data_IF_320518047902
#
_entry.id   IF_320518047902
#
_cell.length_a   1.000
_cell.length_b   1.000
_cell.length_c   1.000
_cell.angle_alpha   90.00
_cell.angle_beta   90.00
_cell.angle_gamma   90.00
#
_symmetry.space_group_name_H-M   'P 1'
#
loop_
_entity.id
_entity.type
_entity.pdbx_description
1 polymer ?
#
# COMPACT_ATOMS: atom_id res chain seq x y z
N UNK A 1 36.02 6.59 -52.66
CA UNK A 1 36.06 7.42 -51.51
C UNK A 1 35.35 7.04 -49.97
N UNK A 2 35.81 6.80 -49.08
CA UNK A 2 35.13 6.61 -47.38
C UNK A 2 35.21 7.75 -47.05
N UNK A 3 34.28 8.92 -47.01
CA UNK A 3 33.60 9.63 -46.02
C UNK A 3 34.36 10.03 -44.68
N UNK A 4 35.32 10.37 -44.42
CA UNK A 4 35.62 10.85 -43.00
C UNK A 4 34.60 10.73 -42.03
N UNK A 5 34.52 10.07 -41.57
CA UNK A 5 33.23 10.01 -40.26
C UNK A 5 33.68 11.01 -39.15
N UNK A 6 33.19 12.12 -39.49
CA UNK A 6 33.99 13.30 -38.44
C UNK A 6 33.79 13.06 -36.87
N UNK A 7 35.49 13.43 -36.09
CA UNK A 7 35.37 12.84 -34.85
C UNK A 7 34.63 13.71 -33.62
N UNK A 8 33.99 15.43 -34.89
CA UNK A 8 32.73 16.07 -34.09
C UNK A 8 31.47 15.58 -34.04
N UNK A 9 30.88 14.70 -34.85
CA UNK A 9 29.87 13.89 -35.26
C UNK A 9 29.82 12.94 -33.61
N UNK A 10 30.82 12.17 -33.55
CA UNK A 10 30.68 11.73 -32.47
C UNK A 10 30.23 11.88 -31.19
N UNK A 11 31.14 13.35 -30.96
CA UNK A 11 30.90 13.15 -29.27
C UNK A 11 29.66 14.36 -29.49
N UNK A 12 29.20 14.56 -30.22
CA UNK A 12 27.83 15.42 -30.58
C UNK A 12 27.15 14.30 -30.20
N UNK A 13 26.94 12.82 -30.52
CA UNK A 13 26.21 11.66 -30.13
C UNK A 13 26.18 11.03 -28.63
N UNK A 14 27.59 11.72 -28.14
CA UNK A 14 27.91 10.73 -26.47
C UNK A 14 26.66 12.24 -25.95
N UNK A 15 27.48 13.66 -26.32
CA UNK A 15 26.43 14.69 -25.86
C UNK A 15 24.80 14.71 -25.59
N UNK A 16 24.67 14.22 -26.35
CA UNK A 16 22.91 14.04 -26.44
C UNK A 16 22.71 13.17 -25.65
N UNK A 17 23.15 11.96 -25.80
CA UNK A 17 22.63 10.56 -24.67
C UNK A 17 22.70 10.87 -23.01
N UNK A 18 24.18 11.90 -22.84
CA UNK A 18 24.17 12.33 -21.13
C UNK A 18 23.36 13.38 -20.74
N UNK A 19 22.84 14.46 -22.02
CA UNK A 19 21.64 15.10 -21.63
C UNK A 19 20.27 14.22 -21.60
N UNK A 20 19.97 13.51 -22.18
CA UNK A 20 18.92 12.15 -22.02
C UNK A 20 18.60 11.48 -20.80
N UNK A 21 19.91 10.99 -20.51
CA UNK A 21 19.88 10.56 -19.18
C UNK A 21 19.73 11.21 -17.97
N UNK A 22 20.34 12.56 -18.18
CA UNK A 22 20.18 13.68 -17.17
C UNK A 22 18.87 14.29 -17.06
N UNK A 23 17.93 14.51 -18.13
CA UNK A 23 16.71 14.87 -18.52
C UNK A 23 15.98 13.72 -17.63
N UNK A 24 16.11 12.18 -17.95
CA UNK A 24 14.93 11.37 -17.19
C UNK A 24 15.19 11.02 -15.78
N UNK A 25 16.46 11.40 -15.37
CA UNK A 25 16.74 11.49 -13.76
C UNK A 25 16.27 12.29 -13.39
N UNK A 26 16.21 13.69 -13.92
CA UNK A 26 15.48 14.88 -13.42
C UNK A 26 13.92 15.02 -13.17
N UNK A 27 13.02 14.26 -14.42
CA UNK A 27 12.10 13.66 -14.22
C UNK A 27 11.26 12.59 -13.20
N UNK A 28 12.27 11.94 -13.03
CA UNK A 28 12.19 10.76 -11.81
C UNK A 28 12.27 11.46 -10.91
N UNK A 29 12.95 12.50 -10.60
CA UNK A 29 13.01 13.41 -9.36
C UNK A 29 12.09 14.66 -8.72
N UNK A 30 11.04 14.75 -10.00
CA UNK A 30 10.29 15.91 -10.20
C UNK A 30 8.92 15.36 -9.04
N UNK A 31 8.42 14.17 -9.29
CA UNK A 31 7.57 14.00 -8.33
C UNK A 31 7.12 13.91 -7.64
N UNK A 32 7.73 15.00 -6.41
CA UNK A 32 7.80 14.85 -5.24
C UNK A 32 6.87 15.79 -4.91
N UNK A 33 5.68 14.91 -4.44
CA UNK A 33 4.51 15.50 -3.47
C UNK A 33 4.81 16.94 -2.07
N UNK A 34 4.59 17.97 -2.12
CA UNK A 34 5.06 18.67 -0.97
C UNK A 34 5.32 18.05 0.16
N UNK A 35 6.64 18.40 0.69
CA UNK A 35 7.11 16.88 1.75
C UNK A 35 6.15 17.56 3.67
N UNK A 36 5.90 18.54 2.99
CA UNK A 36 4.28 19.30 4.44
C UNK A 36 3.52 18.61 4.11
N UNK A 37 2.48 18.31 3.15
CA UNK A 37 1.43 17.41 3.03
C UNK A 37 1.62 16.09 3.77
N UNK A 38 2.16 15.11 2.91
CA UNK A 38 2.90 13.84 3.22
C UNK A 38 2.98 13.81 4.49
N UNK A 39 3.93 14.69 5.42
CA UNK A 39 3.93 14.28 7.17
C UNK A 39 3.10 14.40 7.56
N UNK A 40 1.95 15.00 7.43
CA UNK A 40 0.36 15.38 7.89
C UNK A 40 -0.23 14.11 7.73
N UNK A 41 -0.22 13.58 6.64
CA UNK A 41 -1.10 12.78 6.29
C UNK A 41 -0.55 11.65 7.07
N UNK A 42 0.83 10.95 7.18
CA UNK A 42 1.49 10.04 7.80
C UNK A 42 1.06 10.17 9.82
N UNK A 43 1.40 11.56 10.07
CA UNK A 43 0.55 11.73 11.60
C UNK A 43 -0.55 11.29 12.21
N UNK A 44 -1.45 11.59 11.20
CA UNK A 44 -3.26 11.49 11.11
C UNK A 44 -3.37 10.15 11.16
N UNK A 45 -2.65 9.01 9.89
CA UNK A 45 -2.10 7.64 10.31
C UNK A 45 -1.63 6.82 11.51
N UNK A 46 -1.12 7.38 12.12
CA UNK A 46 -0.49 6.90 13.38
C UNK A 46 -1.28 7.20 14.51
N UNK A 47 -1.76 8.51 14.14
CA UNK A 47 -3.06 8.90 15.43
C UNK A 47 -4.36 7.60 15.25
N UNK A 48 -4.54 7.17 13.76
CA UNK A 48 -5.65 6.15 13.74
C UNK A 48 -4.93 5.13 14.20
N UNK A 49 -3.75 4.35 14.06
CA UNK A 49 -3.19 3.25 14.40
C UNK A 49 -3.21 2.98 16.09
N UNK A 50 -2.98 4.13 16.71
CA UNK A 50 -2.89 4.24 17.98
C UNK A 50 -3.96 4.35 18.79
N UNK A 51 -5.42 4.54 18.00
CA UNK A 51 -6.70 4.41 18.72
C UNK A 51 -7.07 3.25 18.03
N UNK A 52 -6.67 2.74 17.18
CA UNK A 52 -6.98 1.25 16.76
C UNK A 52 -6.74 0.12 17.82
N UNK A 53 -5.02 0.52 18.20
CA UNK A 53 -4.82 -0.65 18.95
C UNK A 53 -5.01 -0.68 20.22
N UNK A 54 -6.12 0.68 20.80
CA UNK A 54 -7.20 0.17 21.97
C UNK A 54 -7.91 -0.69 21.75
N UNK A 55 -8.54 -1.21 21.01
CA UNK A 55 -9.79 -2.05 20.49
C UNK A 55 -8.94 -3.54 20.47
N UNK A 56 -7.97 -3.64 19.83
CA UNK A 56 -7.60 -5.48 20.05
C UNK A 56 -6.77 -6.13 21.14
N UNK A 57 -6.55 -7.14 20.66
CA UNK A 57 -6.45 -8.23 21.92
C UNK A 57 -7.79 -8.66 23.32
N UNK A 58 -8.33 -8.83 22.91
CA UNK A 58 -9.52 -9.34 23.37
C UNK A 58 -10.78 -8.11 23.91
N UNK A 59 -10.11 -7.22 23.76
CA UNK A 59 -10.65 -5.81 24.56
C UNK A 59 -12.24 -5.44 23.62
N UNK A 60 -12.16 -5.88 22.64
CA UNK A 60 -13.45 -5.31 21.78
C UNK A 60 -14.27 -6.45 21.00
N UNK A 61 -14.52 -7.89 21.97
CA UNK A 61 -15.51 -8.99 22.01
C UNK A 61 -16.55 -8.81 21.34
N UNK A 62 -17.15 -7.68 21.50
CA UNK A 62 -18.82 -7.59 21.35
C UNK A 62 -19.07 -6.62 19.85
N UNK A 63 -18.05 -6.27 18.76
CA UNK A 63 -17.61 -5.35 18.06
C UNK A 63 -18.23 -5.55 16.52
N UNK A 64 -19.10 -6.99 16.39
CA UNK A 64 -19.65 -7.07 15.00
C UNK A 64 -20.20 -6.02 14.24
N UNK A 65 -21.62 -5.29 15.15
CA UNK A 65 -21.85 -4.27 14.72
C UNK A 65 -21.15 -2.35 14.77
N UNK A 66 -20.30 -2.84 15.69
CA UNK A 66 -19.75 -1.57 15.65
C UNK A 66 -18.13 -1.54 15.34
N UNK A 67 -17.59 -1.17 14.26
CA UNK A 67 -16.77 -1.16 13.57
C UNK A 67 -15.72 -0.57 14.20
N UNK A 68 -14.18 -0.72 14.77
CA UNK A 68 -13.33 -0.09 15.11
C UNK A 68 -12.93 1.12 14.26
N UNK A 69 -12.88 0.83 13.50
CA UNK A 69 -12.40 1.74 12.36
C UNK A 69 -13.19 2.94 12.46
N UNK A 70 -14.64 2.69 12.16
CA UNK A 70 -15.54 3.51 11.89
C UNK A 70 -15.34 4.51 13.05
N UNK A 71 -15.31 3.94 14.53
CA UNK A 71 -15.00 4.76 15.76
C UNK A 71 -13.18 5.66 15.49
N UNK A 72 -12.49 5.27 14.93
CA UNK A 72 -10.91 5.39 15.00
C UNK A 72 -10.93 6.53 14.29
N UNK A 73 -11.76 6.50 12.88
CA UNK A 73 -11.86 7.49 11.68
C UNK A 73 -12.34 8.66 12.48
N UNK A 74 -13.56 8.51 13.27
CA UNK A 74 -13.61 9.95 14.11
C UNK A 74 -13.43 10.22 15.20
N UNK A 75 -11.88 9.46 15.43
CA UNK A 75 -11.33 10.44 17.00
C UNK A 75 -10.90 9.64 17.94
N UNK A 76 -12.06 8.47 17.99
CA UNK A 76 -12.28 7.94 19.06
C UNK A 76 -11.31 6.88 19.37
N UNK A 77 -11.11 6.45 20.70
CA UNK A 77 -10.32 5.26 21.40
C UNK A 77 -11.03 4.46 22.41
N UNK A 78 -11.10 3.00 22.34
CA UNK A 78 -11.64 2.17 23.47
C UNK A 78 -10.46 3.60 24.89
N UNK A 79 -11.24 2.99 26.08
CA UNK A 79 -11.02 3.53 27.36
C UNK A 79 -11.42 2.43 28.53
N UNK A 80 -12.35 1.89 28.39
CA UNK A 80 -13.23 0.84 29.11
C UNK A 80 -13.71 -0.25 28.48
N UNK A 81 -12.95 -1.48 28.28
CA UNK A 81 -13.15 -2.77 27.44
C UNK A 81 -14.80 -3.35 27.69
N UNK A 82 -14.42 -3.12 29.58
CA UNK A 82 -15.99 -4.02 30.18
C UNK A 82 -17.12 -2.75 30.44
N UNK A 83 -16.61 -1.16 30.19
CA UNK A 83 -18.10 -0.60 30.35
C UNK A 83 -18.18 -0.51 28.49
N UNK A 84 -17.81 -1.15 27.81
CA UNK A 84 -17.80 -0.20 26.07
C UNK A 84 -17.90 1.28 26.27
N UNK A 85 -16.76 1.73 26.77
CA UNK A 85 -17.07 3.64 26.83
C UNK A 85 -15.85 3.63 25.80
N UNK A 86 -15.79 4.40 24.94
CA UNK A 86 -14.84 5.19 23.90
C UNK A 86 -14.98 6.49 24.42
N UNK A 87 -13.73 7.25 24.05
CA UNK A 87 -13.36 8.63 24.12
C UNK A 87 -12.71 9.62 22.79
N UNK A 88 -13.17 10.50 22.68
CA UNK A 88 -12.33 11.26 21.44
C UNK A 88 -10.90 12.00 22.11
N UNK A 89 -10.17 11.24 21.37
CA UNK A 89 -8.46 12.07 21.87
C UNK A 89 -8.42 13.40 21.40
N UNK A 90 -9.24 13.98 20.63
CA UNK A 90 -9.23 15.63 20.17
C UNK A 90 -9.80 16.74 21.52
N UNK A 91 -11.11 16.31 21.81
CA UNK A 91 -11.91 16.70 22.75
C UNK A 91 -12.50 16.39 23.48
N UNK A 92 -11.91 15.12 24.16
CA UNK A 92 -12.08 14.63 25.44
C UNK A 92 -13.62 13.73 25.92
N UNK A 93 -14.73 13.84 25.05
CA UNK A 93 -15.71 13.87 24.67
C UNK A 93 -15.67 12.48 25.25
N UNK A 94 -16.86 11.63 26.05
CA UNK A 94 -16.93 10.06 26.62
C UNK A 94 -18.17 10.02 26.00
N UNK A 95 -18.05 9.09 24.81
CA UNK A 95 -19.50 8.33 24.57
C UNK A 95 -19.54 6.44 25.26
N UNK A 96 -20.72 6.21 25.69
CA UNK A 96 -21.08 4.53 26.08
C UNK A 96 -21.73 3.71 24.53
N UNK A 97 -21.21 2.80 24.16
CA UNK A 97 -21.56 1.74 23.40
C UNK A 97 -22.27 0.72 23.34
N UNK A 98 -22.17 0.61 24.74
CA UNK A 98 -22.96 -0.66 25.30
C UNK A 98 -24.40 -0.89 24.77
N UNK A 99 -24.21 -2.39 23.78
CA UNK A 99 -25.77 -2.45 22.91
C UNK A 99 -26.57 -3.66 24.12
N UNK A 100 -27.61 -3.33 24.25
CA UNK A 100 -28.40 -4.97 24.39
C UNK A 100 -28.06 -5.87 23.75
N UNK A 101 -28.43 -6.60 24.49
CA UNK A 101 -28.14 -8.46 23.79
C UNK A 101 -29.27 -8.62 22.63
N UNK A 102 -29.03 -9.11 21.52
CA UNK A 102 -29.68 -9.07 20.44
C UNK A 102 -30.41 -10.18 20.78
N UNK A 103 -30.23 -11.15 21.53
CA UNK A 103 -31.14 -12.66 21.81
C UNK A 103 -31.93 -12.04 22.69
N UNK A 104 -31.87 -10.96 23.57
CA UNK A 104 -32.70 -10.38 24.42
C UNK A 104 -33.63 -9.74 24.25
N UNK A 105 -33.64 -8.56 23.40
CA UNK A 105 -34.96 -7.59 23.15
C UNK A 105 -35.44 -7.66 21.44
N UNK A 106 -36.40 -6.84 21.44
CA UNK A 106 -37.02 -6.74 19.71
C UNK A 106 -35.87 -6.47 18.95
N UNK A 107 -35.43 -6.53 17.70
CA UNK A 107 -34.84 -6.44 17.00
C UNK A 107 -34.82 -4.93 16.73
N UNK A 108 -36.50 -4.09 16.41
CA UNK A 108 -36.18 -2.82 16.25
C UNK A 108 -35.84 -2.04 17.68
N UNK A 109 -35.75 -3.01 18.61
CA UNK A 109 -34.97 -1.88 20.22
C UNK A 109 -33.53 -1.57 19.67
N UNK A 110 -33.14 -3.21 19.34
CA UNK A 110 -31.42 -3.10 19.50
C UNK A 110 -31.27 -2.26 18.04
N UNK A 111 -32.20 -2.46 17.06
CA UNK A 111 -31.70 -1.46 16.14
C UNK A 111 -31.68 0.08 16.12
N UNK A 112 -32.79 0.80 16.81
CA UNK A 112 -33.04 2.05 17.65
C UNK A 112 -31.63 2.41 18.45
N UNK A 113 -30.95 1.24 19.42
CA UNK A 113 -29.87 1.44 20.09
C UNK A 113 -28.67 1.35 19.42
N UNK A 114 -28.17 0.35 18.59
CA UNK A 114 -27.24 1.07 17.70
C UNK A 114 -27.32 2.39 16.54
N UNK A 115 -28.54 2.97 16.26
CA UNK A 115 -28.73 3.78 15.50
C UNK A 115 -28.29 5.11 16.64
N UNK A 116 -28.48 5.10 17.62
CA UNK A 116 -28.65 6.61 18.55
C UNK A 116 -26.81 6.44 18.95
N UNK A 117 -26.15 4.99 19.07
CA UNK A 117 -24.78 4.69 19.05
C UNK A 117 -24.22 5.32 17.91
N UNK A 118 -24.69 5.47 16.85
CA UNK A 118 -24.11 6.25 15.26
C UNK A 118 -24.03 7.23 15.67
N UNK A 119 -25.53 7.23 15.63
CA UNK A 119 -25.80 9.29 15.91
C UNK A 119 -24.67 10.39 17.06
N UNK A 120 -24.57 9.07 17.95
CA UNK A 120 -23.98 9.55 19.29
C UNK A 120 -22.66 10.24 18.51
N UNK A 121 -21.72 8.99 17.75
CA UNK A 121 -20.34 8.88 17.40
C UNK A 121 -20.15 10.19 16.41
N UNK A 122 -20.99 10.61 15.76
CA UNK A 122 -21.28 11.17 14.68
C UNK A 122 -21.28 12.90 15.20
N UNK A 123 -22.16 13.39 16.15
CA UNK A 123 -22.69 14.27 16.91
C UNK A 123 -21.90 14.82 17.89
N UNK A 124 -21.78 13.89 19.01
CA UNK A 124 -21.13 14.45 20.11
C UNK A 124 -19.83 15.14 20.34
N UNK A 125 -19.04 15.60 19.46
CA UNK A 125 -18.11 16.07 18.99
C UNK A 125 -18.42 17.79 19.42
N UNK A 126 -17.55 18.28 19.87
CA UNK A 126 -17.26 19.64 20.69
C UNK A 126 -17.33 20.21 18.91
N UNK A 127 -17.91 21.61 18.90
CA UNK A 127 -17.55 21.67 17.55
C UNK A 127 -16.73 22.25 17.32
N UNK A 128 -15.53 22.73 17.67
CA UNK A 128 -14.18 22.98 17.36
C UNK A 128 -13.53 21.69 17.28
N UNK A 129 -13.86 20.51 17.44
CA UNK A 129 -13.24 19.37 17.28
C UNK A 129 -12.58 18.79 16.41
N UNK A 130 -11.06 19.20 16.06
CA UNK A 130 -10.40 19.00 15.09
C UNK A 130 -10.70 16.95 14.57
N UNK A 131 -11.45 16.29 14.97
CA UNK A 131 -11.68 15.11 14.53
C UNK A 131 -13.02 14.53 14.11
N UNK A 132 -13.49 15.82 13.60
CA UNK A 132 -14.58 16.39 12.78
C UNK A 132 -14.19 16.55 11.34
N UNK A 133 -12.90 17.08 11.17
CA UNK A 133 -12.29 17.14 9.50
C UNK A 133 -10.89 16.51 9.56
N UNK A 134 -10.58 16.47 10.19
CA UNK A 134 -9.23 14.87 10.61
C UNK A 134 -9.63 13.74 9.80
N UNK A 135 -9.90 13.08 8.45
CA UNK A 135 -9.90 11.80 8.32
C UNK A 135 -8.33 11.31 7.56
N UNK A 136 -8.41 10.03 8.45
CA UNK A 136 -7.14 9.21 7.87
C UNK A 136 -7.39 9.23 6.20
N UNK A 137 -6.02 9.48 5.80
CA UNK A 137 -6.68 8.86 4.20
C UNK A 137 -5.33 7.73 3.99
N UNK A 138 -5.89 6.64 3.82
CA UNK A 138 -5.65 5.36 4.28
C UNK A 138 -4.89 5.11 2.63
N UNK A 139 -5.06 5.62 1.63
CA UNK A 139 -4.30 5.87 0.29
C UNK A 139 -3.97 7.00 -0.19
N UNK A 140 -3.23 7.85 0.35
CA UNK A 140 -2.45 9.36 0.24
C UNK A 140 -2.12 9.39 -1.28
N UNK A 141 -3.11 9.78 -2.18
CA UNK A 141 -3.16 9.38 -3.35
C UNK A 141 -1.58 9.12 -3.89
N UNK A 142 -1.67 7.79 -4.52
CA UNK A 142 -0.11 7.06 -4.42
C UNK A 142 0.53 8.17 -5.61
N UNK A 143 0.68 9.12 -5.53
CA UNK A 143 1.51 9.97 -6.74
C UNK A 143 2.62 9.45 -8.10
N UNK A 144 1.62 8.08 -8.75
CA UNK A 144 2.27 7.34 -9.59
C UNK A 144 3.12 6.39 -8.84
N UNK A 145 2.82 5.03 -10.16
CA UNK A 145 3.89 4.03 -10.06
C UNK A 145 5.19 4.43 -9.18
N UNK A 146 6.05 5.21 -9.23
CA UNK A 146 7.64 5.03 -8.38
C UNK A 146 7.15 4.87 -7.21
N UNK A 147 6.02 5.57 -6.63
CA UNK A 147 6.22 6.15 -5.16
C UNK A 147 5.31 4.89 -4.54
N UNK A 148 4.85 4.28 -5.19
CA UNK A 148 4.01 2.80 -4.78
C UNK A 148 5.35 1.80 -4.62
N UNK A 149 5.99 1.39 -5.79
CA UNK A 149 6.95 0.78 -5.88
C UNK A 149 8.08 0.76 -4.87
N UNK A 150 8.57 2.03 -4.49
CA UNK A 150 9.40 2.61 -3.53
C UNK A 150 9.02 2.00 -2.32
N UNK A 151 7.45 2.48 -1.69
CA UNK A 151 7.02 2.05 -0.87
C UNK A 151 6.98 0.26 -0.47
N UNK A 152 6.39 -0.74 -1.19
CA UNK A 152 6.34 -1.91 -1.63
C UNK A 152 7.55 -2.79 -1.74
N UNK A 153 9.00 -2.11 -2.19
CA UNK A 153 10.08 -2.14 -1.65
C UNK A 153 10.82 -1.91 -0.68
N UNK A 154 10.27 -0.84 0.45
CA UNK A 154 10.63 -0.57 1.66
C UNK A 154 9.97 -1.98 2.47
N UNK A 155 8.60 -2.14 2.20
CA UNK A 155 8.05 -3.43 3.25
C UNK A 155 9.08 -4.68 2.85
N UNK A 156 9.49 -5.15 1.25
CA UNK A 156 9.42 -5.79 1.13
C UNK A 156 11.57 -6.48 1.52
N UNK A 157 12.16 -5.30 1.68
CA UNK A 157 13.45 -5.00 2.57
C UNK A 157 13.16 -5.05 4.07
N UNK A 158 11.49 -4.86 4.65
CA UNK A 158 11.30 -5.33 5.66
C UNK A 158 11.37 -7.16 5.54
N UNK A 159 10.90 -7.58 4.95
CA UNK A 159 10.33 -8.81 5.02
C UNK A 159 11.32 -9.92 4.33
N UNK A 160 12.47 -9.77 3.64
CA UNK A 160 13.25 -10.40 2.95
C UNK A 160 13.49 -11.37 3.76
N UNK A 161 14.13 -11.54 5.18
CA UNK A 161 14.77 -12.04 6.16
C UNK A 161 13.73 -12.49 7.51
N UNK A 162 12.37 -12.94 6.84
CA UNK A 162 11.32 -13.77 7.63
C UNK A 162 11.31 -15.05 7.47
N UNK A 163 11.69 -15.72 8.47
CA UNK A 163 11.11 -17.01 8.51
C UNK A 163 9.99 -17.98 8.43
N UNK A 164 9.67 -18.55 7.27
CA UNK A 164 8.52 -18.94 6.73
C UNK A 164 8.43 -20.42 7.27
N UNK A 165 7.41 -21.17 8.10
CA UNK A 165 7.36 -22.28 7.85
C UNK A 165 7.75 -22.94 6.63
N UNK A 166 7.89 -24.08 6.14
CA UNK A 166 7.98 -24.67 5.25
C UNK A 166 6.37 -25.45 4.86
N UNK A 167 5.71 -25.54 5.59
CA UNK A 167 4.29 -26.49 5.51
C UNK A 167 3.27 -24.95 5.44
N UNK A 168 3.46 -23.87 5.36
CA UNK A 168 2.78 -22.33 5.39
C UNK A 168 2.62 -22.73 3.79
N UNK A 169 1.29 -22.20 3.30
CA UNK A 169 1.19 -21.72 2.16
C UNK A 169 0.32 -20.50 2.18
N UNK A 170 0.80 -19.56 1.13
CA UNK A 170 0.39 -18.20 0.73
C UNK A 170 -0.44 -18.29 -0.51
N UNK A 171 -1.99 -18.88 -0.31
CA UNK A 171 -2.81 -18.65 -1.76
C UNK A 171 -3.35 -17.51 -1.56
N UNK A 172 -3.23 -16.99 -2.94
CA UNK A 172 -3.95 -15.47 -3.24
C UNK A 172 -4.42 -15.70 -4.57
N UNK A 173 -5.89 -16.27 -4.91
CA UNK A 173 -6.07 -16.73 -6.22
C UNK A 173 -6.02 -15.67 -7.26
N UNK A 174 -6.50 -14.35 -6.97
CA UNK A 174 -6.14 -13.02 -8.11
C UNK A 174 -4.63 -12.54 -8.25
N UNK A 175 -3.56 -12.71 -8.28
CA UNK A 175 -2.87 -12.38 -7.89
C UNK A 175 -1.53 -14.06 -8.57
N UNK A 176 -1.26 -13.92 -10.14
CA UNK A 176 -0.75 -14.53 -10.50
C UNK A 176 0.94 -14.22 -10.09
N UNK A 177 1.63 -15.21 -10.16
CA UNK A 177 3.08 -15.70 -9.64
C UNK A 177 3.63 -15.03 -10.80
N UNK A 178 3.42 -14.84 -12.23
CA UNK A 178 4.26 -14.31 -13.23
C UNK A 178 4.11 -12.45 -13.08
N UNK A 179 2.71 -11.92 -12.13
CA UNK A 179 2.93 -10.55 -11.92
C UNK A 179 3.59 -10.13 -10.73
N UNK A 180 3.56 -11.53 -9.93
CA UNK A 180 4.72 -10.85 -8.36
C UNK A 180 6.06 -11.15 -8.75
N UNK A 181 6.40 -12.29 -9.58
CA UNK A 181 7.48 -11.93 -9.96
C UNK A 181 8.34 -11.11 -11.07
N UNK A 182 7.19 -10.19 -11.60
CA UNK A 182 7.97 -9.24 -11.85
C UNK A 182 7.62 -7.97 -11.48
N UNK A 183 7.19 -7.70 -10.78
CA UNK A 183 6.80 -6.82 -9.18
C UNK A 183 8.20 -6.60 -8.49
N UNK A 184 8.75 -7.99 -7.91
CA UNK A 184 9.91 -8.57 -7.15
C UNK A 184 10.74 -9.50 -7.94
N UNK A 185 11.51 -9.22 -9.03
CA UNK A 185 12.23 -10.49 -10.09
C UNK A 185 13.22 -10.91 -8.89
N UNK A 186 13.38 -10.40 -7.81
CA UNK A 186 14.74 -11.35 -6.86
C UNK A 186 14.32 -12.96 -6.56
N UNK A 187 14.99 -13.62 -7.57
CA UNK A 187 14.73 -15.14 -6.85
C UNK A 187 14.64 -15.64 -5.83
N UNK A 188 16.10 -15.07 -5.20
CA UNK A 188 16.05 -15.63 -3.51
C UNK A 188 15.07 -15.40 -2.73
N UNK A 189 14.02 -14.19 -3.06
CA UNK A 189 13.10 -14.31 -1.85
C UNK A 189 11.61 -15.05 -2.20
N UNK A 190 11.72 -15.80 -0.90
CA UNK A 190 10.28 -16.54 -1.44
C UNK A 190 9.03 -15.93 -2.16
N UNK A 191 8.14 -16.47 -2.67
CA UNK A 191 7.28 -15.91 -3.49
C UNK A 191 6.23 -15.28 -2.33
N UNK A 192 6.02 -16.36 -1.47
CA UNK A 192 5.32 -15.82 -0.36
C UNK A 192 5.26 -14.93 0.51
N UNK A 193 6.52 -14.44 0.59
CA UNK A 193 6.45 -13.25 1.11
C UNK A 193 6.20 -11.51 -0.12
N UNK A 194 6.39 -12.02 -0.99
CA UNK A 194 6.24 -11.38 -2.26
C UNK A 194 4.81 -11.47 -2.24
N UNK A 195 3.73 -12.25 -1.81
CA UNK A 195 1.96 -12.17 -2.04
C UNK A 195 1.50 -11.08 -0.90
N UNK A 196 2.52 -11.16 -0.01
CA UNK A 196 2.45 -10.85 1.75
C UNK A 196 2.36 -8.95 1.68
N UNK A 197 3.36 -9.02 0.95
CA UNK A 197 3.63 -7.20 0.86
C UNK A 197 2.44 -6.89 -0.33
N UNK A 198 2.75 -7.42 -1.34
CA UNK A 198 1.37 -6.90 -1.89
C UNK A 198 -0.02 -6.56 -1.49
N UNK A 199 -0.17 -7.41 -0.77
CA UNK A 199 -1.61 -8.10 -0.38
C UNK A 199 -1.53 -6.49 1.29
N UNK A 200 -0.50 -5.92 1.59
CA UNK A 200 -0.44 -5.10 2.66
C UNK A 200 -0.35 -5.29 3.86
N UNK A 201 0.44 -6.91 3.68
CA UNK A 201 1.19 -7.20 5.28
C UNK A 201 2.48 -6.64 5.48
N UNK A 202 2.89 -6.29 6.87
CA UNK A 202 4.49 -5.65 7.18
C UNK A 202 4.93 -6.85 8.54
N UNK A 203 6.42 -7.31 8.38
CA UNK A 203 6.73 -8.33 9.70
C UNK A 203 6.11 -7.49 10.77
N UNK A 204 5.70 -7.92 11.64
CA UNK A 204 5.78 -7.56 13.51
C UNK A 204 6.97 -7.71 13.99
N UNK A 205 7.63 -9.31 14.15
CA UNK A 205 8.37 -9.86 14.39
C UNK A 205 8.72 -11.08 13.71
N UNK A 206 9.57 -11.71 13.88
CA UNK A 206 10.22 -13.25 13.34
C UNK A 206 9.17 -14.04 12.96
N UNK A 207 8.39 -14.23 13.27
CA UNK A 207 6.93 -15.23 13.52
C UNK A 207 5.81 -14.79 13.38
N UNK A 208 5.25 -13.28 12.94
CA UNK A 208 4.14 -12.51 12.81
C UNK A 208 4.35 -11.67 11.82
N UNK A 209 3.57 -11.46 10.98
CA UNK A 209 3.20 -10.48 9.79
C UNK A 209 1.83 -9.87 10.57
N UNK A 210 1.62 -8.37 10.22
CA UNK A 210 0.97 -7.62 10.93
C UNK A 210 0.10 -6.58 9.62
N UNK A 211 -0.95 -6.37 9.33
CA UNK A 211 -1.84 -5.36 8.42
C UNK A 211 -1.44 -3.91 9.18
N UNK A 212 -0.94 -3.13 8.77
CA UNK A 212 -0.24 -1.97 9.32
C UNK A 212 -1.90 -1.06 9.43
N UNK A 213 -3.17 -1.16 8.47
CA UNK A 213 -4.22 -0.74 8.51
C UNK A 213 -5.24 -1.34 9.54
N UNK A 214 -5.20 -2.30 10.19
CA UNK A 214 -6.35 -2.86 10.38
C UNK A 214 -5.77 -3.83 12.06
N UNK A 215 -4.03 -3.60 11.88
CA UNK A 215 -3.50 -4.26 13.00
C UNK A 215 -3.92 -5.40 13.35
N UNK A 216 -4.25 -6.45 12.58
CA UNK A 216 -4.52 -8.25 12.57
C UNK A 216 -3.06 -8.53 12.00
N UNK A 217 -2.88 -9.35 13.48
CA UNK A 217 -1.81 -10.19 13.29
C UNK A 217 -2.02 -11.59 12.91
N UNK A 218 -0.74 -12.34 12.15
CA UNK A 218 -1.28 -13.84 11.54
C UNK A 218 0.65 -14.49 11.74
N UNK A 219 0.74 -15.69 11.95
CA UNK A 219 1.74 -16.48 12.38
C UNK A 219 1.84 -16.88 10.99
N UNK A 220 3.18 -16.72 11.12
CA UNK A 220 3.82 -17.10 9.70
C UNK A 220 4.29 -18.81 9.99
N UNK A 221 3.48 -19.50 11.02
CA UNK A 221 3.50 -21.33 10.94
C UNK A 221 2.50 -21.47 10.78
N UNK A 222 0.96 -20.46 10.40
CA UNK A 222 -0.25 -20.78 10.09
C UNK A 222 -0.07 -20.66 7.89
N UNK A 223 -0.71 -21.29 7.56
CA UNK A 223 -1.87 -21.45 6.09
C UNK A 223 -2.26 -20.34 6.54
N UNK A 224 -2.46 -19.29 5.37
CA UNK A 224 -3.71 -18.64 5.00
C UNK A 224 -3.75 -17.89 3.74
N UNK A 225 -4.99 -17.13 3.03
CA UNK A 225 -5.22 -16.63 1.92
C UNK A 225 -4.72 -14.72 2.35
N UNK A 226 -4.09 -14.18 1.99
CA UNK A 226 -4.11 -12.17 2.60
C UNK A 226 -4.86 -11.81 2.81
N UNK A 227 -5.63 -11.70 1.53
CA UNK A 227 -6.87 -10.94 1.44
C UNK A 227 -8.05 -11.15 2.26
N UNK A 228 -8.56 -12.77 2.40
CA UNK A 228 -9.59 -12.74 3.05
C UNK A 228 -9.20 -12.81 4.51
N UNK A 229 -8.20 -12.64 5.25
CA UNK A 229 -7.37 -12.61 6.23
C UNK A 229 -7.32 -11.29 6.89
N UNK A 230 -7.45 -10.47 6.32
CA UNK A 230 -7.53 -9.23 6.86
C UNK A 230 -9.18 -8.93 8.10
N UNK A 231 -9.08 -8.18 8.52
CA UNK A 231 -10.83 -7.32 9.06
C UNK A 231 -11.69 -7.41 8.21
N UNK A 232 -12.78 -7.52 8.23
CA UNK A 232 -14.02 -6.89 7.08
C UNK A 232 -13.44 -5.57 6.98
N UNK A 233 -13.40 -4.96 8.19
CA UNK A 233 -13.37 -3.57 7.88
C UNK A 233 -11.72 -2.80 7.41
N UNK A 234 -10.92 -3.83 7.40
CA UNK A 234 -9.72 -3.11 7.03
C UNK A 234 -9.88 -2.44 5.59
N UNK A 235 -9.29 -1.10 5.63
CA UNK A 235 -8.97 -0.27 4.41
C UNK A 235 -8.33 -0.91 3.51
N UNK A 236 -7.49 -1.87 3.59
CA UNK A 236 -6.71 -2.53 2.38
C UNK A 236 -7.75 -3.29 1.75
N UNK A 237 -8.57 -3.78 1.62
CA UNK A 237 -9.61 -4.30 1.61
C UNK A 237 -10.76 -4.17 0.77
N UNK A 238 -11.43 -2.38 1.07
CA UNK A 238 -12.10 -1.84 0.63
C UNK A 238 -12.04 -1.42 -0.86
N UNK A 239 -12.96 -1.90 -1.86
CA UNK A 239 -13.36 -1.74 -3.07
C UNK A 239 -13.40 -0.41 -3.88
N UNK A 240 -12.46 -0.08 -4.92
CA UNK A 240 -12.59 0.71 -5.50
C UNK A 240 -13.84 1.38 -6.05
N UNK A 241 -14.16 2.55 -5.96
CA UNK A 241 -15.51 2.85 -6.55
C UNK A 241 -15.62 2.30 -7.73
N UNK A 242 -15.23 3.07 -8.79
CA UNK A 242 -15.17 2.95 -10.09
C UNK A 242 -15.22 1.35 -10.67
N UNK A 243 -14.47 0.19 -10.12
CA UNK A 243 -14.17 -0.39 -10.27
C UNK A 243 -14.33 -2.01 -9.77
N UNK A 244 -14.97 -1.81 -8.41
CA UNK A 244 -15.59 -2.71 -7.50
C UNK A 244 -14.54 -3.90 -7.33
N UNK A 245 -13.56 -3.69 -7.35
CA UNK A 245 -12.11 -4.55 -6.47
C UNK A 245 -11.71 -3.78 -5.52
N UNK A 246 -10.92 -4.98 -5.06
CA UNK A 246 -9.82 -4.34 -3.62
C UNK A 246 -9.02 -3.20 -4.27
N UNK A 247 -8.94 -2.44 -3.39
CA UNK A 247 -7.72 -1.22 -3.98
C UNK A 247 -6.38 -1.53 -4.18
N UNK A 248 -6.19 -2.61 -3.46
CA UNK A 248 -4.55 -2.90 -4.01
C UNK A 248 -4.38 -3.85 -4.79
N UNK A 249 -5.88 -4.21 -5.88
CA UNK A 249 -5.87 -4.67 -6.97
C UNK A 249 -5.50 -3.97 -8.03
N UNK A 250 -6.27 -2.97 -7.47
CA UNK A 250 -6.04 -1.47 -8.50
C UNK A 250 -4.55 -1.16 -8.97
N UNK A 251 -3.98 -1.17 -7.36
CA UNK A 251 -2.73 -0.82 -7.54
C UNK A 251 -1.62 -1.60 -8.50
N UNK A 252 -1.92 -3.15 -8.05
CA UNK A 252 -1.14 -3.90 -8.97
C UNK A 252 -0.77 -4.08 -10.51
N UNK A 253 -2.25 -3.89 -10.76
CA UNK A 253 -3.38 -3.67 -11.90
C UNK A 253 -2.34 -2.54 -12.81
N UNK A 254 -2.31 -1.28 -11.99
CA UNK A 254 -2.20 -0.42 -13.05
C UNK A 254 -0.06 -0.18 -12.88
N UNK A 255 0.22 -1.05 -11.34
CA UNK A 255 2.01 -1.01 -11.62
C UNK A 255 1.39 -2.64 -13.00
N UNK A 256 1.13 -3.40 -13.36
CA UNK A 256 1.56 -4.50 -14.21
C UNK A 256 1.45 -4.06 -15.81
N UNK A 257 0.28 -3.10 -15.94
CA UNK A 257 0.45 -2.33 -17.21
C UNK A 257 2.04 -1.65 -17.27
N UNK A 258 1.71 -0.52 -16.69
CA UNK A 258 3.28 0.20 -16.69
C UNK A 258 4.07 -0.30 -17.07
N UNK A 259 4.67 -1.65 -16.19
CA UNK A 259 5.80 -2.13 -16.38
C UNK A 259 5.87 -3.02 -17.67
N UNK A 260 4.36 -3.37 -18.39
CA UNK A 260 4.79 -3.99 -19.94
C UNK A 260 4.90 -2.47 -20.86
N UNK A 261 4.18 -1.49 -20.23
CA UNK A 261 4.55 -0.27 -21.56
C UNK A 261 6.22 -0.10 -21.46
N UNK A 262 6.92 0.06 -20.29
CA UNK A 262 7.89 0.33 -19.91
C UNK A 262 8.98 -1.15 -20.55
N UNK A 263 8.64 -1.94 -20.27
CA UNK A 263 9.28 -3.46 -21.00
C UNK A 263 9.12 -3.19 -22.82
N UNK A 264 8.42 -2.85 -23.12
CA UNK A 264 8.09 -2.71 -24.23
C UNK A 264 9.12 -1.43 -25.01
N UNK A 265 8.95 -0.64 -24.76
CA UNK A 265 9.48 0.99 -24.51
C UNK A 265 11.10 0.60 -24.13
N UNK A 266 11.71 0.01 -23.57
CA UNK A 266 13.08 -0.84 -23.11
C UNK A 266 13.83 -1.76 -24.01
N UNK A 267 13.02 -2.34 -24.79
CA UNK A 267 13.08 -3.34 -25.19
C UNK A 267 13.38 -2.75 -26.97
N UNK A 268 12.37 -1.69 -26.99
CA UNK A 268 12.35 -1.00 -28.56
C UNK A 268 13.53 -0.06 -28.28
N UNK A 269 13.75 0.64 -27.47
CA UNK A 269 15.45 1.61 -27.05
C UNK A 269 16.85 0.51 -27.14
N UNK A 270 16.67 -0.61 -26.47
CA UNK A 270 17.78 -1.26 -26.49
C UNK A 270 18.00 -1.76 -28.34
N UNK A 271 16.76 -2.37 -28.70
CA UNK A 271 17.07 -3.05 -29.86
C UNK A 271 17.26 -1.73 -31.25
N UNK A 272 17.20 -0.37 -31.14
CA UNK A 272 17.32 0.44 -31.75
C UNK A 272 19.02 1.29 -31.08
N UNK A 273 19.38 0.61 -30.34
CA UNK A 273 20.89 1.36 -29.76
C UNK A 273 21.63 0.12 -30.58
N UNK A 274 21.32 -1.47 -30.78
CA UNK A 274 22.14 -2.10 -30.95
C UNK A 274 21.88 -2.40 -32.86
N UNK A 275 20.96 -1.75 -32.95
CA UNK A 275 21.09 -1.38 -34.52
C UNK A 275 21.88 -0.08 -35.23
N UNK A 276 21.67 0.31 -34.18
CA UNK A 276 23.21 1.44 -34.19
C UNK A 276 24.38 1.85 -34.27
N UNK A 277 24.56 0.66 -33.51
CA UNK A 277 26.57 -0.13 -32.81
C UNK A 277 26.65 -1.24 -33.96
N UNK A 278 25.75 -1.45 -34.89
CA UNK A 278 26.11 -2.79 -35.81
C UNK A 278 26.40 -1.74 -37.16
N UNK A 279 25.23 -0.54 -37.48
CA UNK A 279 25.52 -0.09 -38.23
C UNK A 279 27.29 0.81 -38.43
N UNK A 280 27.58 0.87 -37.23
CA UNK A 280 29.02 1.46 -37.01
C UNK A 280 30.13 0.79 -36.68
N UNK A 281 30.09 -0.55 -36.57
CA UNK A 281 31.42 -1.58 -37.11
C UNK A 281 31.26 -1.98 -38.13
N UNK A 282 30.61 -1.52 -39.38
CA UNK A 282 31.11 -1.99 -41.09
C UNK A 282 32.04 -0.92 -41.57
N UNK A 283 32.42 0.42 -40.59
CA UNK A 283 33.54 1.37 -41.14
C UNK A 283 35.06 0.52 -40.54
N UNK A 284 35.50 -0.55 -41.15
CA UNK A 284 36.85 -0.95 -40.34
C UNK A 284 37.73 -0.85 -41.62
N UNK A 285 38.82 0.13 -41.86
CA UNK A 285 39.47 0.69 -42.29
C UNK A 285 40.93 -0.59 -43.39
N UNK A 286 41.11 -1.42 -42.56
CA UNK A 286 42.00 -2.34 -43.19
C UNK A 286 41.96 -2.97 -44.67
N UNK A 287 41.10 -2.52 -45.21
CA UNK A 287 41.54 -2.70 -46.64
C UNK A 287 41.60 -1.89 -47.22
N UNK A 288 43.03 -0.47 -47.43
CA UNK A 288 43.37 0.23 -48.67
C UNK A 288 44.89 0.19 -48.60
N UNK A 289 44.79 -0.71 -49.91
CA UNK A 289 45.92 -1.18 -50.34
C UNK A 289 45.86 -0.09 -51.54
#
# INVERSE_FOLDING_TARGET
MPENVDANSFSRILGVKRKALDQISLLLSSGFASSKKARNDEDVLDEYRNRLASFHNGKWENGKELNPRFLCERGFRLVDAAKKTIKCDACGFYLNTSLPDITTVDMKVYNRCLRKVFEGVETCHEKTCTAKSRRPNFFPHVNGEVELMRELSIRMDKMKNAHLSKEMEVTEDCLDSAVVLRLFPDESVDIRLKRLVITGWEIEDSSNVRCPLCLRSIGLDLSFTPSSSHYSWCPSIDLNDALNIPQWRVVIDMLSKSYRDLHQCLSIARRALSASLSTSSLCDPTHIK
#
